data_IF_201319056398
#
_entry.id   IF_201319056398
#
_cell.length_a   1.000
_cell.length_b   1.000
_cell.length_c   1.000
_cell.angle_alpha   90.00
_cell.angle_beta   90.00
_cell.angle_gamma   90.00
#
_symmetry.space_group_name_H-M   'P 1'
#
loop_
_entity.id
_entity.type
_entity.pdbx_description
1 polymer ?
#
# COMPACT_ATOMS: atom_id res chain seq x y z
N UNK A 1 8.84 -9.70 -6.68
CA UNK A 1 7.66 -9.84 -6.64
C UNK A 1 7.17 -10.10 -5.53
N UNK A 2 6.19 -8.74 -4.72
CA UNK A 2 5.20 -8.81 -3.70
C UNK A 2 4.41 -9.68 -4.15
N UNK A 3 3.59 -10.12 -2.92
CA UNK A 3 2.30 -10.97 -2.88
C UNK A 3 1.21 -10.00 -3.35
N UNK A 4 0.52 -10.90 -4.36
CA UNK A 4 -0.27 -10.08 -5.35
C UNK A 4 0.17 -9.95 -6.69
N UNK A 5 1.34 -10.48 -7.18
CA UNK A 5 1.83 -10.66 -8.42
C UNK A 5 1.83 -11.41 -9.22
N UNK A 6 1.22 -11.62 -10.41
CA UNK A 6 1.14 -12.75 -11.00
C UNK A 6 2.10 -13.68 -11.20
N UNK A 7 1.89 -14.74 -12.18
CA UNK A 7 3.03 -15.79 -12.37
C UNK A 7 3.85 -16.77 -11.38
N UNK A 8 2.93 -16.52 -9.78
CA UNK A 8 3.61 -17.54 -8.89
C UNK A 8 2.50 -17.95 -7.88
N UNK A 9 1.44 -18.77 -9.04
CA UNK A 9 0.43 -19.31 -8.59
C UNK A 9 -0.68 -18.39 -7.66
N UNK A 10 -2.12 -19.16 -7.78
CA UNK A 10 -3.03 -18.49 -7.32
C UNK A 10 -2.90 -18.36 -5.79
N UNK A 11 -2.25 -18.66 -4.94
CA UNK A 11 -2.16 -18.45 -3.30
C UNK A 11 -1.37 -17.80 -3.48
N UNK A 12 -0.18 -17.25 -4.24
CA UNK A 12 0.35 -15.45 -4.03
C UNK A 12 -0.24 -14.36 -4.87
N UNK A 13 -1.12 -14.79 -5.91
CA UNK A 13 -1.58 -14.11 -6.29
C UNK A 13 -3.13 -12.88 -5.42
N UNK A 14 -3.69 -14.61 -4.45
CA UNK A 14 -5.06 -14.05 -3.73
C UNK A 14 -4.55 -13.67 -2.48
N UNK A 15 -3.16 -13.13 -1.80
CA UNK A 15 -2.96 -13.45 -0.88
C UNK A 15 -3.70 -12.15 0.22
N UNK A 16 -3.59 -11.12 -1.29
CA UNK A 16 -4.41 -9.76 -0.48
C UNK A 16 -5.85 -9.85 -0.42
N UNK A 17 -6.84 -11.02 -0.52
CA UNK A 17 -8.44 -11.06 -0.15
C UNK A 17 -8.35 -10.49 1.19
N UNK A 18 -9.31 -9.66 1.36
CA UNK A 18 -9.51 -8.74 2.28
C UNK A 18 -8.67 -8.05 3.29
N UNK A 19 -7.27 -8.03 2.48
CA UNK A 19 -6.48 -7.44 3.43
C UNK A 19 -5.21 -6.61 2.41
N UNK A 20 -5.82 -5.75 1.50
CA UNK A 20 -4.80 -4.85 0.88
C UNK A 20 -4.07 -3.84 1.47
N UNK A 21 -2.93 -4.52 1.28
CA UNK A 21 -1.85 -3.38 1.61
C UNK A 21 -1.38 -3.64 3.30
N UNK A 22 -1.20 -5.14 3.16
CA UNK A 22 -0.82 -5.51 4.72
C UNK A 22 0.13 -6.81 4.69
N UNK A 23 0.21 -7.66 3.28
CA UNK A 23 0.51 -8.70 3.13
C UNK A 23 1.53 -7.69 2.17
N UNK A 24 1.14 -6.82 0.83
CA UNK A 24 2.63 -6.27 0.31
C UNK A 24 3.65 -5.61 1.09
N UNK A 25 3.21 -4.94 2.16
CA UNK A 25 3.79 -3.99 3.07
C UNK A 25 4.60 -4.85 3.87
N UNK A 26 4.43 -6.39 4.47
CA UNK A 26 5.06 -7.04 4.80
C UNK A 26 6.65 -7.53 4.05
N UNK A 27 5.92 -7.32 2.48
CA UNK A 27 6.74 -8.08 1.42
C UNK A 27 8.38 -6.87 1.42
N UNK A 28 7.46 -5.87 1.15
CA UNK A 28 8.49 -4.75 0.93
C UNK A 28 9.49 -4.41 2.21
N UNK A 29 8.99 -4.57 3.58
CA UNK A 29 9.81 -4.41 4.70
C UNK A 29 11.11 -5.46 4.29
N UNK A 30 10.79 -6.70 4.30
CA UNK A 30 11.46 -8.11 3.75
C UNK A 30 12.38 -7.85 3.03
N UNK A 31 12.11 -7.51 1.81
CA UNK A 31 13.22 -6.60 0.40
C UNK A 31 14.45 -5.36 1.21
N UNK A 32 13.75 -4.52 1.90
CA UNK A 32 14.59 -3.88 2.94
C UNK A 32 15.89 -4.47 3.29
N UNK A 33 14.90 -5.72 4.37
CA UNK A 33 16.00 -6.04 5.44
C UNK A 33 16.65 -6.89 4.44
N UNK A 34 16.72 -7.54 3.38
CA UNK A 34 17.30 -8.43 2.45
C UNK A 34 18.81 -7.49 1.98
N UNK A 35 17.71 -6.49 1.33
CA UNK A 35 19.24 -4.83 0.23
C UNK A 35 19.67 -4.85 1.47
N UNK A 36 19.41 -4.81 3.19
CA UNK A 36 20.63 -4.16 4.28
C UNK A 36 21.26 -5.09 4.42
N UNK A 37 21.02 -6.31 4.59
CA UNK A 37 21.53 -7.06 5.08
C UNK A 37 23.07 -7.97 3.70
N UNK A 38 22.59 -7.68 2.50
CA UNK A 38 23.48 -8.51 1.61
C UNK A 38 24.16 -7.41 0.47
N UNK A 39 23.49 -6.15 0.53
CA UNK A 39 23.60 -5.14 -1.24
C UNK A 39 23.90 -4.01 -0.05
N UNK A 40 24.51 -4.01 1.54
CA UNK A 40 24.69 -2.30 1.68
C UNK A 40 23.79 -1.39 1.34
N UNK A 41 22.71 -1.24 1.51
CA UNK A 41 21.39 -0.83 1.62
C UNK A 41 21.53 0.04 2.76
N UNK A 42 20.99 1.64 3.02
CA UNK A 42 20.96 1.77 4.12
C UNK A 42 19.82 2.31 4.84
N UNK A 43 19.48 1.48 5.44
CA UNK A 43 18.33 1.94 6.21
C UNK A 43 17.96 3.09 6.75
N UNK A 44 18.63 3.87 6.69
CA UNK A 44 18.08 5.30 7.69
C UNK A 44 17.81 6.51 5.92
N UNK A 45 17.73 5.84 4.71
CA UNK A 45 17.34 6.52 3.31
C UNK A 45 16.52 5.67 2.10
N UNK A 46 15.83 5.31 2.86
CA UNK A 46 15.01 4.31 1.59
C UNK A 46 13.65 5.48 1.89
N UNK A 47 13.55 5.55 0.61
CA UNK A 47 12.19 5.99 -0.15
C UNK A 47 11.27 5.39 -0.44
N UNK A 48 10.16 5.60 -0.89
CA UNK A 48 9.00 4.63 -1.93
C UNK A 48 8.57 5.80 -2.81
N UNK A 49 8.18 5.12 -3.86
CA UNK A 49 6.94 5.95 -4.88
C UNK A 49 6.15 4.99 -5.87
N UNK A 50 5.15 5.66 -6.16
CA UNK A 50 4.40 4.71 -6.42
C UNK A 50 3.39 5.60 -7.23
N UNK A 51 2.40 4.97 -8.42
CA UNK A 51 1.15 5.43 -8.96
C UNK A 51 0.16 4.16 -8.73
N UNK A 52 -0.96 5.17 -8.77
CA UNK A 52 -2.56 4.07 -9.07
C UNK A 52 -2.41 3.41 -7.56
N UNK A 53 -2.29 1.69 -7.91
CA UNK A 53 -2.25 0.85 -6.40
C UNK A 53 -0.80 1.15 -6.13
N UNK A 54 0.08 1.40 -6.78
CA UNK A 54 1.69 1.95 -6.24
C UNK A 54 1.84 3.23 -5.04
N UNK A 55 0.52 4.30 -5.63
CA UNK A 55 0.55 5.29 -5.24
C UNK A 55 -0.26 5.10 -3.46
N UNK A 56 -1.61 4.37 -3.60
CA UNK A 56 -2.27 3.62 -2.61
C UNK A 56 -1.13 2.69 -1.37
N UNK A 57 0.10 2.08 -2.15
CA UNK A 57 0.89 1.05 -1.44
C UNK A 57 2.27 2.10 -0.76
N UNK A 58 2.58 3.30 -1.75
CA UNK A 58 3.02 4.27 -0.79
C UNK A 58 2.34 5.00 0.21
N UNK A 59 1.30 5.49 0.26
CA UNK A 59 0.53 5.80 1.37
C UNK A 59 0.39 4.64 2.84
N UNK A 60 0.20 3.53 2.12
CA UNK A 60 0.15 2.63 3.63
C UNK A 60 1.43 2.83 3.77
N UNK A 61 2.73 2.43 2.91
CA UNK A 61 3.65 2.48 3.75
C UNK A 61 4.45 3.37 4.60
N UNK A 62 3.85 4.64 4.10
CA UNK A 62 4.58 5.50 5.14
C UNK A 62 3.34 5.83 6.28
N UNK A 63 2.22 5.74 6.52
CA UNK A 63 1.19 5.30 7.54
C UNK A 63 1.09 4.35 8.28
N UNK A 64 1.43 2.86 7.85
CA UNK A 64 1.07 1.80 9.03
C UNK A 64 2.68 1.16 8.89
N UNK A 65 3.87 1.83 8.28
CA UNK A 65 4.86 1.42 8.38
C UNK A 65 6.12 3.00 8.92
N UNK A 66 5.98 4.02 9.99
CA UNK A 66 5.96 4.80 10.39
C UNK A 66 7.71 4.61 10.62
N UNK A 67 8.89 5.82 9.96
CA UNK A 67 10.03 5.25 10.38
C UNK A 67 10.59 4.40 9.44
N UNK A 68 10.40 3.59 8.82
CA UNK A 68 10.58 2.50 7.84
C UNK A 68 10.96 3.22 6.71
N UNK A 69 10.38 4.48 6.20
CA UNK A 69 10.44 4.93 4.71
C UNK A 69 10.75 6.35 5.14
N UNK A 70 11.61 6.82 5.14
CA UNK A 70 12.03 8.26 5.26
C UNK A 70 11.36 9.96 4.24
N UNK A 71 11.01 9.05 2.98
CA UNK A 71 10.14 9.93 2.69
C UNK A 71 8.91 9.01 1.39
N UNK A 72 7.80 9.18 1.06
CA UNK A 72 7.24 8.54 0.31
C UNK A 72 6.56 10.09 -0.93
N UNK A 73 6.58 9.49 -2.35
CA UNK A 73 5.69 9.80 -3.30
C UNK A 73 4.41 8.60 -3.60
N UNK A 74 3.19 9.69 -3.87
CA UNK A 74 1.93 8.77 -4.20
C UNK A 74 2.21 9.53 -5.28
N UNK A 75 1.18 8.87 -6.57
CA UNK A 75 0.62 9.70 -7.88
C UNK A 75 -0.83 9.33 -7.84
N UNK A 76 -1.72 10.05 -8.05
CA UNK A 76 -2.96 9.68 -8.07
C UNK A 76 -3.40 8.35 -7.07
N UNK A 77 -3.46 8.21 -6.14
CA UNK A 77 -3.65 7.44 -5.02
C UNK A 77 -4.54 7.03 -5.00
N UNK A 78 -5.40 5.90 -4.53
CA UNK A 78 -6.83 5.62 -3.78
C UNK A 78 -6.45 5.56 -2.10
N UNK A 79 -7.02 6.47 -1.92
CA UNK A 79 -7.02 6.97 -0.39
C UNK A 79 -7.93 6.46 0.76
N UNK A 80 -9.09 5.77 -0.12
CA UNK A 80 -10.39 4.88 0.80
C UNK A 80 -10.79 4.28 -0.73
N UNK A 81 -11.10 3.07 0.21
CA UNK A 81 -11.64 2.06 -1.25
C UNK A 81 -12.88 2.40 -1.66
N UNK A 82 -13.42 3.04 -0.14
CA UNK A 82 -15.14 2.96 -0.46
C UNK A 82 -15.75 3.87 -1.46
N UNK A 83 -14.78 4.51 -2.25
CA UNK A 83 -15.04 5.75 -2.40
C UNK A 83 -14.48 5.28 -4.29
N UNK A 84 -13.68 4.43 -4.32
CA UNK A 84 -13.43 3.69 -5.69
C UNK A 84 -14.34 2.38 -5.93
N UNK A 85 -14.07 2.31 -7.29
CA UNK A 85 -14.66 1.00 -8.59
C UNK A 85 -15.15 0.20 -7.76
N UNK A 86 -16.55 -0.08 -7.73
CA UNK A 86 -17.36 -0.97 -6.30
C UNK A 86 -16.41 -2.21 -7.80
N UNK A 87 -16.72 -2.16 -8.47
CA UNK A 87 -16.29 -3.51 -9.51
C UNK A 87 -15.48 -4.18 -8.92
N UNK A 88 -13.93 -3.13 -9.27
CA UNK A 88 -12.71 -3.87 -8.82
C UNK A 88 -12.79 -4.11 -7.36
N UNK A 89 -13.07 -3.12 -6.45
CA UNK A 89 -12.78 -3.51 -4.82
C UNK A 89 -13.42 -4.51 -4.30
N UNK A 90 -15.04 -4.84 -4.80
CA UNK A 90 -15.72 -5.82 -3.99
C UNK A 90 -15.47 -7.35 -4.07
N UNK A 91 -14.50 -7.39 -5.21
CA UNK A 91 -14.20 -9.01 -5.37
C UNK A 91 -12.82 -9.09 -4.64
N UNK A 92 -12.23 -7.84 -4.37
CA UNK A 92 -10.88 -8.32 -2.97
C UNK A 92 -11.21 -7.70 -1.45
N UNK A 93 -12.25 -7.41 -1.37
CA UNK A 93 -12.49 -6.30 -0.03
C UNK A 93 -14.06 -7.02 0.39
N UNK A 94 -14.99 -7.53 -0.36
CA UNK A 94 -16.23 -7.27 -0.34
C UNK A 94 -16.75 -6.59 -0.21
N UNK A 95 -18.09 -6.20 0.43
CA UNK A 95 -19.08 -5.04 0.62
C UNK A 95 -18.58 -4.37 1.62
N UNK A 96 -18.54 -3.00 1.52
CA UNK A 96 -18.47 -2.13 3.20
C UNK A 96 -19.19 -2.76 3.93
N UNK A 97 -20.73 -2.99 3.35
CA UNK A 97 -21.97 -3.33 4.16
C UNK A 97 -21.22 -5.06 5.37
N UNK A 98 -20.85 -5.71 4.56
CA UNK A 98 -20.24 -7.15 5.14
C UNK A 98 -18.99 -7.23 5.73
N UNK A 99 -18.16 -6.48 5.08
CA UNK A 99 -16.99 -5.65 5.87
C UNK A 99 -16.20 -4.62 6.06
N UNK A 100 -17.11 -4.39 6.87
CA UNK A 100 -16.40 -2.64 7.62
C UNK A 100 -15.44 -2.33 8.03
N UNK A 101 -14.59 -3.06 8.88
CA UNK A 101 -13.58 -2.95 9.26
C UNK A 101 -12.25 -3.57 8.57
N UNK A 102 -12.02 -4.09 7.12
CA UNK A 102 -11.45 -4.66 6.36
C UNK A 102 -11.21 -3.34 4.91
N UNK A 103 -11.86 -2.49 5.28
CA UNK A 103 -12.12 -1.52 4.54
C UNK A 103 -11.60 0.01 5.33
N UNK A 104 -11.85 -0.01 6.35
CA UNK A 104 -10.73 0.90 7.39
C UNK A 104 -9.14 1.03 7.27
N UNK A 105 -9.20 -1.18 7.64
CA UNK A 105 -7.62 -1.33 7.63
C UNK A 105 -6.70 -1.61 6.62
N UNK A 106 -7.55 -1.32 5.53
CA UNK A 106 -7.35 -1.15 4.00
C UNK A 106 -7.19 0.26 3.27
N UNK A 107 -7.84 1.18 3.79
CA UNK A 107 -7.80 2.80 3.46
C UNK A 107 -6.95 3.61 3.85
N UNK A 108 -6.14 4.36 3.22
CA UNK A 108 -5.02 4.90 3.63
C UNK A 108 -5.28 6.13 4.84
N UNK A 109 -6.31 6.70 4.18
CA UNK A 109 -7.02 8.24 5.11
C UNK A 109 -7.25 7.94 6.86
N UNK A 110 -7.35 6.24 7.07
CA UNK A 110 -7.38 5.77 7.69
C UNK A 110 -6.42 5.62 8.81
N UNK A 111 -5.45 5.84 8.45
CA UNK A 111 -3.83 5.78 8.78
C UNK A 111 -2.97 6.94 8.94
N UNK A 112 -3.74 8.32 8.20
CA UNK A 112 -2.68 9.21 7.35
C UNK A 112 -1.91 9.85 9.48
N UNK A 113 -2.88 10.38 10.20
CA UNK A 113 -2.25 10.27 11.46
C UNK A 113 -0.61 10.09 11.98
N UNK A 114 -0.47 8.88 11.46
CA UNK A 114 0.44 8.30 11.74
C UNK A 114 1.85 8.91 11.10
N UNK A 115 1.99 9.27 9.85
CA UNK A 115 2.58 10.19 8.99
C UNK A 115 3.74 10.39 9.81
N UNK A 116 5.28 9.83 9.51
CA UNK A 116 6.59 10.38 9.71
C UNK A 116 7.47 10.79 8.43
N UNK A 117 8.00 10.96 8.43
CA UNK A 117 8.72 11.30 7.10
C UNK A 117 8.49 12.68 6.25
N UNK A 118 8.76 12.24 4.87
CA UNK A 118 8.15 13.51 3.96
C UNK A 118 7.17 12.55 2.97
N UNK A 119 6.51 13.19 2.96
CA UNK A 119 4.93 12.97 1.76
C UNK A 119 4.68 13.92 0.81
N UNK A 120 4.81 13.70 -0.92
CA UNK A 120 4.28 14.14 -1.60
C UNK A 120 3.38 13.04 -2.34
N UNK A 121 2.17 13.99 -2.54
CA UNK A 121 1.16 13.66 -3.28
C UNK A 121 0.57 14.25 -3.90
N UNK A 122 0.47 13.79 -5.54
CA UNK A 122 0.21 14.40 -6.07
C UNK A 122 -1.22 13.73 -7.34
N UNK A 123 -2.50 14.53 -7.37
CA UNK A 123 -3.40 14.17 -8.23
C UNK A 123 -4.33 14.82 -8.99
N UNK A 124 -4.81 14.06 -9.90
CA UNK A 124 -5.58 14.94 -11.30
C UNK A 124 -6.80 16.17 -10.51
N UNK A 125 -7.42 17.22 -11.10
CA UNK A 125 -8.53 17.33 -10.19
C UNK A 125 -9.94 16.87 -11.23
N UNK A 126 -9.37 15.80 -12.21
CA UNK A 126 -10.65 15.04 -12.49
C UNK A 126 -9.57 13.69 -12.51
N UNK A 127 -9.79 12.69 -11.80
CA UNK A 127 -9.44 11.52 -11.77
C UNK A 127 -10.49 10.65 -11.38
N UNK A 128 -10.55 9.60 -12.36
CA UNK A 128 -12.11 8.44 -12.87
C UNK A 128 -11.30 7.06 -11.99
#
# INVERSE_FOLDING_TARGET
DFRASEGYGRDWRTAIYRQMGTPELQDYKDGIDYLVANHQADRSRVGIYGGSYGGFMSLMAMFKAPGVFQAGAALRPVTDWRHYNHEYTSNILDTPELGPQVYIDSSPIEHAEHLQGRLLIAHGMIDD
#
